data_IF_910043158973
#
_entry.id   IF_910043158973
#
_cell.length_a   1.000
_cell.length_b   1.000
_cell.length_c   1.000
_cell.angle_alpha   90.00
_cell.angle_beta   90.00
_cell.angle_gamma   90.00
#
_symmetry.space_group_name_H-M   'P 1'
#
loop_
_entity.id
_entity.type
_entity.pdbx_description
1 polymer ?
#
# COMPACT_ATOMS: atom_id res chain seq x y z
N UNK A 1 -4.66 -20.90 -18.07
CA UNK A 1 -4.34 -21.63 -16.69
C UNK A 1 -3.31 -20.18 -16.09
N UNK A 2 -1.90 -20.54 -16.31
CA UNK A 2 -1.36 -20.36 -15.93
C UNK A 2 -0.91 -18.31 -15.87
N UNK A 3 -1.63 -17.73 -16.90
CA UNK A 3 -2.13 -16.53 -16.77
C UNK A 3 -2.65 -16.06 -15.55
N UNK A 4 -3.74 -16.76 -15.36
CA UNK A 4 -5.13 -16.66 -14.62
C UNK A 4 -4.56 -16.42 -13.17
N UNK A 5 -3.74 -16.87 -12.81
CA UNK A 5 -2.58 -17.12 -11.29
C UNK A 5 -1.94 -15.75 -11.12
N UNK A 6 -1.10 -15.51 -12.05
CA UNK A 6 -0.46 -14.16 -12.41
C UNK A 6 -1.16 -13.13 -12.20
N UNK A 7 -2.35 -12.90 -12.92
CA UNK A 7 -3.17 -11.60 -12.43
C UNK A 7 -3.98 -11.38 -11.16
N UNK A 8 -4.20 -12.43 -10.44
CA UNK A 8 -4.27 -12.77 -8.85
C UNK A 8 -3.46 -12.54 -7.55
N UNK A 9 -2.14 -12.69 -7.95
CA UNK A 9 -1.04 -11.77 -7.69
C UNK A 9 -1.01 -10.26 -8.13
N UNK A 10 -1.13 -10.24 -8.51
CA UNK A 10 -1.15 -8.43 -9.38
C UNK A 10 -2.03 -7.74 -8.27
N UNK A 11 -3.88 -8.70 -8.81
CA UNK A 11 -4.37 -8.50 -7.64
C UNK A 11 -4.68 -7.78 -6.29
N UNK A 12 -4.35 -9.21 -5.82
CA UNK A 12 -4.15 -9.28 -4.14
C UNK A 12 -3.35 -7.92 -3.75
N UNK A 13 -1.68 -7.92 -4.70
CA UNK A 13 -0.77 -7.23 -4.12
C UNK A 13 -1.16 -5.65 -4.61
N UNK A 14 -1.53 -5.35 -5.71
CA UNK A 14 -2.76 -3.86 -5.63
C UNK A 14 -3.58 -3.90 -4.60
N UNK A 15 -4.35 -4.40 -4.26
CA UNK A 15 -5.70 -4.57 -2.69
C UNK A 15 -4.55 -4.14 -1.48
N UNK A 16 -3.60 -5.22 -1.13
CA UNK A 16 -3.29 -4.79 -0.31
C UNK A 16 -2.11 -3.09 -0.64
N UNK A 17 -1.41 -3.16 -1.28
CA UNK A 17 -1.09 -1.40 -1.49
C UNK A 17 -2.03 -0.39 -1.37
N UNK A 18 -3.29 -0.92 -1.92
CA UNK A 18 -4.51 0.65 -1.91
C UNK A 18 -5.28 0.69 -0.52
N UNK A 19 -4.83 -0.44 0.12
CA UNK A 19 -5.59 -0.91 1.75
C UNK A 19 -4.78 -0.02 2.42
N UNK A 20 -3.48 -0.03 2.95
CA UNK A 20 -1.89 0.58 3.38
C UNK A 20 -2.10 2.03 2.93
N UNK A 21 -2.38 2.26 1.63
CA UNK A 21 -1.86 3.69 1.42
C UNK A 21 -3.64 4.52 1.94
N UNK A 22 -4.60 3.88 1.86
CA UNK A 22 -5.53 4.64 2.20
C UNK A 22 -5.98 4.47 3.98
N UNK A 23 -5.09 4.11 4.86
CA UNK A 23 -4.76 3.81 6.18
C UNK A 23 -3.92 4.66 6.56
N UNK A 24 -3.20 5.22 5.58
CA UNK A 24 -2.05 6.33 5.98
C UNK A 24 -2.62 7.22 5.61
N UNK A 25 -3.64 7.85 4.82
CA UNK A 25 -4.56 8.81 4.47
C UNK A 25 -5.12 8.93 5.11
N UNK A 26 -5.71 8.36 5.89
CA UNK A 26 -7.13 8.67 6.86
C UNK A 26 -6.17 9.08 8.41
N UNK A 27 -5.52 8.38 8.61
CA UNK A 27 -4.84 9.26 9.67
C UNK A 27 -3.90 10.38 9.15
N UNK A 28 -3.10 10.63 8.28
CA UNK A 28 -2.89 11.94 7.91
C UNK A 28 -4.05 13.14 8.04
N UNK A 29 -4.99 12.86 7.13
CA UNK A 29 -6.45 13.62 7.61
C UNK A 29 -6.61 13.95 8.51
N UNK A 30 -6.92 12.62 9.37
CA UNK A 30 -7.20 13.19 10.97
C UNK A 30 -5.88 14.26 11.50
N UNK A 31 -4.78 14.07 11.49
CA UNK A 31 -3.75 15.47 11.58
C UNK A 31 -4.29 16.12 11.08
N UNK A 32 -4.53 16.73 10.09
CA UNK A 32 -4.63 18.05 9.05
C UNK A 32 -6.72 18.70 9.67
N UNK A 33 -7.43 18.03 9.65
CA UNK A 33 -9.11 17.92 10.77
C UNK A 33 -8.30 18.60 11.89
N UNK A 34 -7.80 18.23 12.84
CA UNK A 34 -7.28 18.59 13.95
C UNK A 34 -6.70 20.17 13.87
N UNK A 35 -5.75 20.18 13.25
CA UNK A 35 -4.65 21.58 12.34
C UNK A 35 -5.92 22.70 12.23
N UNK A 36 -6.47 22.43 11.43
CA UNK A 36 -7.63 23.27 11.20
C UNK A 36 -8.84 23.62 11.80
N UNK A 37 -9.11 23.07 12.77
CA UNK A 37 -10.38 23.03 14.25
C UNK A 37 -9.16 23.78 14.95
N UNK A 38 -8.13 23.99 15.67
CA UNK A 38 -7.55 24.34 16.98
C UNK A 38 -6.17 25.05 16.07
N UNK A 39 -5.54 25.97 15.32
CA UNK A 39 -4.62 26.21 14.77
C UNK A 39 -3.13 26.69 16.26
N UNK A 40 -3.80 26.64 17.22
CA UNK A 40 -3.02 27.22 18.14
C UNK A 40 -3.23 26.65 20.13
N UNK A 41 -3.67 25.29 19.63
CA UNK A 41 -3.81 24.09 20.61
C UNK A 41 -2.36 24.40 20.73
N UNK A 42 -1.82 23.97 21.79
CA UNK A 42 -0.34 23.33 21.87
C UNK A 42 -1.27 21.68 22.03
N UNK A 43 -0.03 21.16 21.27
CA UNK A 43 -0.24 19.46 20.73
C UNK A 43 -0.54 18.77 22.48
N UNK A 44 -1.53 18.42 22.85
CA UNK A 44 -2.48 18.10 23.99
C UNK A 44 -2.85 16.45 24.10
N UNK A 45 -1.96 16.17 22.85
CA UNK A 45 -2.20 14.50 22.38
C UNK A 45 -0.62 14.71 22.39
N UNK A 46 0.12 13.82 23.73
CA UNK A 46 0.98 13.11 23.60
C UNK A 46 1.78 13.04 22.13
N UNK A 47 2.50 13.64 21.48
CA UNK A 47 3.19 13.48 20.19
C UNK A 47 4.42 12.88 20.26
N UNK A 48 4.51 12.02 21.29
CA UNK A 48 5.59 11.16 21.10
C UNK A 48 5.69 9.50 20.76
N UNK A 49 4.30 8.74 20.56
CA UNK A 49 4.75 7.49 20.00
C UNK A 49 3.72 6.61 19.41
N UNK A 50 2.07 6.64 19.29
CA UNK A 50 1.53 6.47 18.56
C UNK A 50 0.79 6.42 17.35
N UNK A 51 0.46 7.69 17.05
CA UNK A 51 -0.25 8.06 15.29
C UNK A 51 1.21 7.91 14.76
N UNK A 52 2.10 8.57 14.66
CA UNK A 52 3.10 7.81 13.49
C UNK A 52 3.57 6.35 13.13
N UNK A 53 3.38 6.19 14.86
CA UNK A 53 3.53 4.64 14.77
C UNK A 53 3.06 3.71 13.73
N UNK A 54 1.67 4.08 14.06
CA UNK A 54 0.61 3.20 13.22
C UNK A 54 0.35 4.08 12.10
N UNK A 55 0.70 5.16 11.74
CA UNK A 55 0.77 5.36 9.96
C UNK A 55 1.96 4.70 9.26
N UNK A 56 3.21 4.48 9.99
CA UNK A 56 4.65 3.84 9.85
C UNK A 56 3.95 2.14 9.39
N UNK A 57 3.44 1.58 10.07
CA UNK A 57 2.55 0.51 9.98
C UNK A 57 1.83 -0.07 8.83
N UNK A 58 0.85 0.96 8.82
CA UNK A 58 0.05 1.58 7.83
C UNK A 58 0.38 1.38 6.60
N UNK A 59 1.82 2.01 6.20
CA UNK A 59 2.64 2.12 5.17
C UNK A 59 3.26 0.59 4.91
N UNK A 60 3.77 0.13 5.85
CA UNK A 60 4.80 -1.12 6.21
C UNK A 60 3.77 -2.25 5.54
N UNK A 61 2.78 -2.15 6.36
CA UNK A 61 1.61 -3.29 5.71
C UNK A 61 1.35 -3.04 3.83
N UNK A 62 1.30 -1.76 3.46
CA UNK A 62 0.79 -1.92 1.87
C UNK A 62 2.55 -2.04 0.91
N UNK A 63 3.11 -1.91 1.49
CA UNK A 63 4.64 -2.29 1.07
C UNK A 63 4.45 -3.92 1.16
N UNK A 64 4.22 -4.44 1.83
CA UNK A 64 4.02 -5.75 2.22
C UNK A 64 3.60 -6.37 0.75
N UNK A 65 2.28 -5.60 0.25
CA UNK A 65 1.65 -5.66 -0.94
C UNK A 65 2.52 -5.31 -2.41
N UNK A 66 3.65 -4.90 -1.93
CA UNK A 66 4.69 -5.21 -3.68
C UNK A 66 5.29 -6.24 -3.89
N UNK A 67 5.51 -6.76 -2.81
CA UNK A 67 6.13 -8.76 -3.44
C UNK A 67 5.33 -8.85 -3.92
N UNK A 68 4.00 -9.47 -3.63
CA UNK A 68 2.89 -10.08 -4.51
C UNK A 68 2.82 -9.62 -5.93
N UNK A 69 2.46 -8.12 -5.86
CA UNK A 69 2.54 -7.25 -7.19
C UNK A 69 3.85 -7.68 -8.33
N UNK A 70 4.79 -7.33 -7.71
CA UNK A 70 6.14 -7.94 -8.40
C UNK A 70 6.53 -9.13 -9.01
N UNK A 71 6.00 -10.08 -8.22
CA UNK A 71 5.85 -11.74 -8.65
C UNK A 71 4.89 -11.76 -9.83
N UNK A 72 3.88 -11.37 -9.65
CA UNK A 72 2.62 -11.39 -10.50
C UNK A 72 3.21 -10.73 -11.72
N UNK A 73 3.69 -9.65 -11.92
CA UNK A 73 4.63 -8.89 -13.27
C UNK A 73 4.98 -9.75 -13.97
N UNK A 74 6.33 -9.87 -13.34
CA UNK A 74 7.15 -11.18 -13.56
C UNK A 74 6.89 -12.77 -14.59
N UNK A 75 5.94 -12.84 -13.44
CA UNK A 75 4.89 -14.04 -14.07
C UNK A 75 4.53 -13.70 -15.29
N UNK A 76 3.89 -12.68 -15.69
CA UNK A 76 3.30 -12.32 -16.76
C UNK A 76 4.59 -12.21 -18.13
N UNK A 77 5.19 -10.99 -17.76
CA UNK A 77 6.67 -11.09 -18.35
C UNK A 77 6.97 -12.09 -19.20
N UNK A 78 7.39 -13.06 -17.79
CA UNK A 78 7.87 -14.46 -18.24
C UNK A 78 6.92 -15.40 -19.68
N UNK A 79 5.79 -15.34 -18.99
CA UNK A 79 4.78 -15.80 -20.05
C UNK A 79 4.51 -15.10 -21.61
N UNK A 80 4.71 -13.63 -21.37
CA UNK A 80 4.59 -13.27 -22.46
C UNK A 80 5.68 -13.29 -23.63
N UNK A 81 7.41 -13.36 -23.09
CA UNK A 81 8.19 -13.21 -23.44
C UNK A 81 8.57 -15.38 -24.12
N UNK A 82 8.20 -15.87 -23.27
CA UNK A 82 7.90 -17.05 -23.59
C UNK A 82 7.07 -17.46 -25.08
N UNK A 83 5.75 -16.75 -24.91
CA UNK A 83 4.93 -16.62 -26.33
C UNK A 83 5.50 -16.13 -27.17
N UNK A 84 6.23 -15.34 -27.46
CA UNK A 84 6.75 -14.56 -28.67
C UNK A 84 8.13 -15.48 -29.20
N UNK A 85 8.34 -16.40 -28.47
CA UNK A 85 9.20 -17.28 -28.78
C UNK A 85 8.65 -18.57 -29.27
N UNK A 86 7.57 -19.03 -29.32
CA UNK A 86 6.94 -19.84 -29.94
C UNK A 86 6.20 -19.72 -31.15
N UNK A 87 6.22 -18.43 -31.84
CA UNK A 87 6.02 -17.89 -33.10
C UNK A 87 7.26 -17.49 -34.26
#
# INVERSE_FOLDING_TARGET
MKSLFAYIWIICGAACIALGLYSAAMELRGTYDHLLTDPLAEPEYDEKTERPKRMLVAVGFGAVGLIPLAIGTVMLHRNRARSRRRR
#
